data_IF_637769885075
#
_entry.id   IF_637769885075
#
_cell.length_a   1.000
_cell.length_b   1.000
_cell.length_c   1.000
_cell.angle_alpha   90.00
_cell.angle_beta   90.00
_cell.angle_gamma   90.00
#
_symmetry.space_group_name_H-M   'P 1'
#
loop_
_entity.id
_entity.type
_entity.pdbx_description
1 polymer ?
#
# COMPACT_ATOMS: atom_id res chain seq x y z
N UNK A 1 27.94 11.82 1.32
CA UNK A 1 28.03 12.65 0.61
C UNK A 1 25.76 12.43 -0.11
N UNK A 2 25.52 13.39 0.25
CA UNK A 2 24.23 13.34 0.44
C UNK A 2 23.55 12.85 -1.52
N UNK A 3 22.50 12.44 -0.94
CA UNK A 3 21.86 12.21 -2.22
C UNK A 3 20.65 13.36 -2.32
N UNK A 4 21.22 14.54 -2.16
CA UNK A 4 20.52 15.61 -2.54
C UNK A 4 20.51 16.13 -3.98
N UNK A 5 19.86 15.20 -4.98
CA UNK A 5 19.97 15.71 -6.43
C UNK A 5 18.31 15.94 -6.47
N UNK A 6 18.80 16.85 -6.41
CA UNK A 6 16.94 17.68 -6.86
C UNK A 6 16.53 17.44 -8.34
N UNK A 7 17.31 16.81 -9.03
CA UNK A 7 16.57 16.38 -10.30
C UNK A 7 16.15 15.18 -10.70
N UNK A 8 15.92 14.17 -9.31
CA UNK A 8 15.70 12.72 -9.62
C UNK A 8 13.90 12.99 -8.80
N UNK A 9 13.47 13.98 -8.01
CA UNK A 9 12.77 14.13 -7.45
C UNK A 9 11.06 14.97 -7.98
N UNK A 10 11.52 15.13 -9.41
CA UNK A 10 10.68 16.18 -10.03
C UNK A 10 9.48 14.95 -10.40
N UNK A 11 8.52 14.66 -8.50
CA UNK A 11 7.00 14.17 -9.13
C UNK A 11 6.13 14.85 -10.09
N UNK A 12 6.22 15.54 -9.23
CA UNK A 12 5.11 16.47 -10.37
C UNK A 12 5.40 16.81 -12.00
N UNK A 13 6.51 16.39 -12.86
CA UNK A 13 6.89 15.80 -13.82
C UNK A 13 6.29 14.84 -14.58
N UNK A 14 6.14 13.55 -13.75
CA UNK A 14 5.49 12.43 -14.14
C UNK A 14 4.32 12.16 -13.95
N UNK A 15 3.31 13.10 -13.37
CA UNK A 15 1.79 13.42 -13.33
C UNK A 15 1.17 13.43 -14.37
N UNK A 16 0.39 12.38 -14.38
CA UNK A 16 -0.40 12.54 -15.89
C UNK A 16 -1.67 13.65 -15.85
N UNK A 17 -2.41 14.11 -16.71
CA UNK A 17 -3.74 14.55 -16.20
C UNK A 17 -4.39 13.49 -17.32
N UNK A 18 -5.78 12.96 -16.79
CA UNK A 18 -6.60 11.79 -16.94
C UNK A 18 -7.87 12.72 -17.24
N UNK A 19 -8.75 11.80 -18.10
CA UNK A 19 -10.15 12.53 -18.22
C UNK A 19 -11.23 12.51 -17.33
N UNK A 20 -10.95 11.98 -15.93
CA UNK A 20 -11.81 12.13 -15.01
C UNK A 20 -11.41 13.50 -14.22
N UNK A 21 -12.78 14.35 -13.60
CA UNK A 21 -12.01 15.92 -13.16
C UNK A 21 -11.48 15.38 -11.63
N UNK A 22 -10.55 15.78 -11.64
CA UNK A 22 -10.18 16.15 -9.90
C UNK A 22 -9.27 14.54 -9.96
N UNK A 23 -8.73 13.75 -10.98
CA UNK A 23 -8.14 12.69 -10.67
C UNK A 23 -6.61 12.75 -11.48
N UNK A 24 -5.30 12.58 -11.06
CA UNK A 24 -4.82 12.72 -11.46
C UNK A 24 -4.19 11.17 -11.36
N UNK A 25 -2.76 10.76 -12.07
CA UNK A 25 -2.35 9.55 -12.02
C UNK A 25 -0.79 9.57 -12.45
N UNK A 26 -0.07 8.39 -11.97
CA UNK A 26 1.25 8.75 -11.90
C UNK A 26 1.61 7.33 -12.41
N UNK A 27 1.49 6.75 -13.48
CA UNK A 27 1.28 5.73 -14.35
C UNK A 27 2.68 4.67 -14.17
N UNK A 28 2.57 3.54 -13.36
CA UNK A 28 3.79 3.03 -13.32
C UNK A 28 3.64 2.21 -14.65
N UNK A 29 5.13 1.65 -14.61
CA UNK A 29 5.98 0.69 -15.72
C UNK A 29 6.18 -0.84 -15.60
N UNK A 30 6.68 -1.46 -16.32
CA UNK A 30 7.30 -2.99 -15.94
C UNK A 30 8.92 -3.15 -15.44
N UNK A 31 9.23 -1.68 -15.82
CA UNK A 31 10.53 -1.45 -15.56
C UNK A 31 11.01 -1.59 -14.01
N UNK A 32 9.48 -0.86 -13.06
CA UNK A 32 9.64 -1.08 -11.72
C UNK A 32 9.38 -2.68 -10.94
N UNK A 33 9.71 -3.11 -11.84
CA UNK A 33 9.77 -5.06 -11.48
C UNK A 33 11.36 -5.53 -11.37
N UNK A 34 12.62 -4.05 -11.85
CA UNK A 34 14.05 -4.19 -11.38
C UNK A 34 14.37 -3.49 -10.20
N UNK A 35 13.60 -2.42 -10.55
CA UNK A 35 14.20 -1.11 -9.25
C UNK A 35 13.67 -2.73 -7.70
N UNK A 36 13.14 -3.28 -7.69
CA UNK A 36 13.40 -4.24 -6.33
C UNK A 36 14.31 -4.72 -6.32
N UNK A 37 15.22 -5.48 -7.11
CA UNK A 37 16.30 -5.94 -7.72
C UNK A 37 17.55 -4.47 -7.33
N UNK A 38 17.37 -3.43 -7.94
CA UNK A 38 18.31 -2.27 -7.73
C UNK A 38 18.32 -1.79 -6.46
N UNK A 39 16.96 -1.55 -5.74
CA UNK A 39 17.32 -1.17 -4.65
C UNK A 39 17.75 -2.22 -3.56
N UNK A 40 17.78 -3.94 -3.74
CA UNK A 40 18.10 -5.21 -3.19
C UNK A 40 20.00 -4.81 -3.05
N UNK A 41 20.31 -4.30 -4.48
CA UNK A 41 21.89 -4.46 -4.68
C UNK A 41 22.28 -3.37 -4.15
N UNK A 42 21.64 -1.79 -3.95
CA UNK A 42 22.05 -0.77 -3.12
C UNK A 42 22.46 -1.06 -2.02
N UNK A 43 21.17 -1.70 -1.43
CA UNK A 43 21.29 -1.93 0.30
C UNK A 43 22.39 -2.49 0.62
N UNK A 44 22.62 -3.95 -0.39
CA UNK A 44 23.81 -4.37 0.16
C UNK A 44 25.05 -3.77 -0.19
N UNK A 45 25.16 -2.81 -0.48
CA UNK A 45 26.20 -1.97 -0.67
C UNK A 45 27.09 -1.07 0.21
N UNK A 46 25.47 -0.09 0.30
CA UNK A 46 25.19 1.08 1.24
C UNK A 46 25.05 0.96 2.52
N UNK A 47 24.12 -0.21 2.98
CA UNK A 47 22.85 -0.08 4.22
C UNK A 47 22.41 0.82 4.28
N UNK A 48 21.99 1.79 3.54
CA UNK A 48 21.63 2.84 3.69
C UNK A 48 19.60 2.76 3.94
N UNK A 49 19.04 2.51 4.44
CA UNK A 49 17.76 2.75 4.67
C UNK A 49 16.52 3.83 3.93
N UNK A 50 17.34 4.86 3.60
CA UNK A 50 16.50 5.90 2.81
C UNK A 50 16.12 6.10 2.09
N UNK A 51 16.11 4.59 1.21
CA UNK A 51 15.23 4.35 -0.10
C UNK A 51 13.74 3.79 0.52
N UNK A 52 13.96 3.33 1.79
CA UNK A 52 11.90 3.32 2.04
C UNK A 52 11.47 4.74 2.45
N UNK A 53 12.24 5.90 2.81
CA UNK A 53 11.41 7.45 2.57
C UNK A 53 11.44 8.18 1.35
N UNK A 54 11.48 7.79 -0.15
CA UNK A 54 11.73 7.98 -0.96
C UNK A 54 10.33 8.05 -1.46
N UNK A 55 9.46 7.21 -0.90
CA UNK A 55 7.74 7.59 -1.24
C UNK A 55 7.26 8.76 -0.74
N UNK A 56 7.25 8.51 0.79
CA UNK A 56 7.05 9.23 1.25
C UNK A 56 7.74 11.11 1.30
N UNK A 57 9.16 10.95 0.66
CA UNK A 57 9.46 12.48 0.30
C UNK A 57 8.87 12.79 -1.10
N UNK A 58 8.66 11.87 -2.13
CA UNK A 58 7.75 12.14 -3.45
C UNK A 58 6.23 13.03 -2.88
N UNK A 59 5.52 12.07 -1.92
CA UNK A 59 4.51 12.46 -1.80
C UNK A 59 4.56 13.91 -1.47
N UNK A 60 5.36 14.52 0.06
CA UNK A 60 5.47 15.73 -0.09
C UNK A 60 6.07 16.51 -0.60
N UNK A 61 5.79 16.15 -1.51
CA UNK A 61 6.03 17.54 -2.55
C UNK A 61 5.31 17.90 -3.42
N UNK A 62 3.68 17.12 -3.17
CA UNK A 62 2.71 17.28 -3.73
C UNK A 62 1.24 17.58 -3.01
N UNK A 63 1.93 17.60 -1.83
CA UNK A 63 0.43 16.84 -0.50
C UNK A 63 -0.32 18.22 -0.61
N UNK A 64 0.09 19.46 -0.68
CA UNK A 64 -0.72 20.43 -1.23
C UNK A 64 -1.38 20.98 -1.81
N UNK A 65 -1.23 19.83 -3.32
CA UNK A 65 -2.09 19.85 -4.38
C UNK A 65 -3.27 19.00 -4.22
N UNK A 66 -3.00 17.72 -3.38
CA UNK A 66 -4.18 17.02 -3.69
C UNK A 66 -4.81 16.39 -2.23
N UNK A 67 -6.08 16.24 -1.89
CA UNK A 67 -6.80 15.88 -1.04
C UNK A 67 -6.44 14.16 -0.32
N UNK A 68 -6.37 13.79 -1.57
CA UNK A 68 -6.19 12.05 -1.19
C UNK A 68 -4.68 11.58 -2.28
N UNK A 69 -4.31 10.98 -1.89
CA UNK A 69 -3.08 10.34 -2.30
C UNK A 69 -3.46 8.30 -2.02
N UNK A 70 -4.22 7.88 -3.85
CA UNK A 70 -4.14 6.64 -3.57
C UNK A 70 -2.72 5.74 -4.07
N UNK A 71 -2.00 5.08 -3.13
CA UNK A 71 -0.85 4.31 -3.78
C UNK A 71 -1.61 2.25 -3.81
N UNK A 72 -1.06 2.32 -4.95
CA UNK A 72 -1.15 0.60 -5.39
C UNK A 72 -0.14 -0.31 -5.43
N UNK A 73 0.46 -0.79 -4.41
CA UNK A 73 1.59 -0.82 -4.39
C UNK A 73 2.02 -2.90 -5.49
N UNK A 74 2.24 -3.40 -5.26
CA UNK A 74 2.55 -4.63 -5.87
C UNK A 74 2.30 -5.65 -5.02
N UNK A 75 1.94 -6.88 -5.38
CA UNK A 75 1.13 -7.83 -4.21
C UNK A 75 2.27 -8.81 -3.38
N UNK A 76 3.49 -8.33 -3.47
CA UNK A 76 4.74 -8.97 -2.70
C UNK A 76 5.00 -7.38 -1.61
N UNK A 77 5.18 -8.64 -0.33
CA UNK A 77 5.80 -7.51 0.48
C UNK A 77 7.36 -7.28 0.41
N UNK A 78 7.82 -6.85 -1.10
CA UNK A 78 8.97 -6.18 -1.39
C UNK A 78 9.46 -4.78 -0.81
N UNK A 79 10.43 -4.99 -0.77
CA UNK A 79 10.95 -3.09 -0.63
C UNK A 79 10.42 -2.21 -0.80
N UNK A 80 9.47 -1.98 -2.13
CA UNK A 80 8.50 -1.07 -3.51
C UNK A 80 7.01 -0.82 -1.93
N UNK A 81 6.93 -2.11 -1.50
CA UNK A 81 5.77 -2.55 -1.28
C UNK A 81 5.72 -1.53 0.51
N UNK A 82 7.22 -2.07 1.25
CA UNK A 82 7.88 -1.55 2.56
C UNK A 82 7.73 -0.11 2.28
N UNK A 83 7.91 0.84 1.05
CA UNK A 83 8.33 2.07 1.21
C UNK A 83 6.53 2.72 0.82
N UNK A 84 5.46 2.00 0.46
CA UNK A 84 4.50 2.24 0.37
C UNK A 84 3.80 2.06 1.69
N UNK A 85 3.97 1.44 2.30
CA UNK A 85 3.30 1.45 3.55
C UNK A 85 3.99 2.20 5.13
N UNK A 86 5.65 2.48 4.77
CA UNK A 86 5.97 3.67 5.33
C UNK A 86 5.63 5.05 5.23
N UNK A 87 5.53 5.30 4.20
CA UNK A 87 4.19 6.92 3.55
C UNK A 87 2.87 6.67 4.00
N UNK A 88 2.16 5.33 3.80
CA UNK A 88 0.29 5.50 3.91
C UNK A 88 0.86 5.76 5.51
N UNK A 89 -0.67 7.16 5.18
CA UNK A 89 -1.10 7.31 6.69
C UNK A 89 -2.61 6.15 7.08
N UNK A 90 -3.11 5.77 6.30
CA UNK A 90 -3.98 4.70 6.17
C UNK A 90 -4.15 3.56 5.19
N UNK A 91 -4.84 3.05 5.30
CA UNK A 91 -4.83 1.38 4.55
C UNK A 91 -5.77 0.77 4.23
N UNK A 92 -6.70 0.57 3.28
CA UNK A 92 -7.80 -0.27 2.54
C UNK A 92 -7.21 -1.52 1.79
N UNK A 93 -7.59 -2.57 2.42
CA UNK A 93 -7.53 -4.03 1.91
C UNK A 93 -8.81 -4.40 1.39
N UNK A 94 -9.15 -4.67 -0.16
CA UNK A 94 -10.03 -5.45 -0.70
C UNK A 94 -9.70 -7.21 -0.29
N UNK A 95 -11.01 -7.63 0.25
CA UNK A 95 -10.76 -8.78 0.42
C UNK A 95 -12.47 -9.89 -0.72
N UNK A 96 -11.22 -10.58 -1.80
CA UNK A 96 -13.27 -11.46 -2.31
C UNK A 96 -12.94 -12.41 -0.88
N UNK A 97 -14.61 -12.46 -1.13
CA UNK A 97 -15.44 -13.82 -0.47
C UNK A 97 -15.26 -15.13 -0.73
N UNK A 98 -13.83 -15.63 -0.11
CA UNK A 98 -13.09 -16.69 -0.13
C UNK A 98 -12.76 -16.91 0.66
N UNK A 99 -12.88 -18.79 0.94
CA UNK A 99 -11.93 -18.96 2.74
C UNK A 99 -10.23 -18.85 2.14
N UNK A 100 -9.84 -19.17 0.74
CA UNK A 100 -8.96 -18.92 0.33
C UNK A 100 -8.13 -17.57 1.00
N UNK A 101 -8.77 -16.26 0.05
CA UNK A 101 -8.76 -14.98 -0.26
C UNK A 101 -8.59 -14.40 1.78
N UNK A 102 -9.56 -14.81 2.14
CA UNK A 102 -9.92 -14.78 4.00
C UNK A 102 -8.25 -15.48 4.63
N UNK A 103 -8.10 -16.42 4.28
CA UNK A 103 -6.88 -17.25 5.28
C UNK A 103 -5.34 -16.41 4.67
N UNK A 104 -5.35 -15.83 3.51
CA UNK A 104 -4.34 -15.22 2.53
C UNK A 104 -4.32 -13.57 3.20
N UNK A 105 -5.59 -12.94 3.64
CA UNK A 105 -5.52 -11.73 4.24
C UNK A 105 -5.33 -11.92 5.86
N UNK A 106 -5.45 -12.95 6.53
CA UNK A 106 -5.01 -13.03 7.92
C UNK A 106 -3.32 -13.23 7.90
N UNK A 107 -2.82 -13.95 6.96
CA UNK A 107 -1.34 -14.17 6.79
C UNK A 107 -0.67 -13.03 6.16
N UNK A 108 -1.38 -12.23 4.88
CA UNK A 108 -0.42 -10.78 5.38
C UNK A 108 -0.89 -9.58 6.07
N UNK A 109 -1.45 -9.49 6.87
CA UNK A 109 -1.98 -8.81 7.52
C UNK A 109 -0.51 -8.85 8.57
N UNK A 110 -0.95 -10.33 9.28
CA UNK A 110 0.55 -10.70 10.29
C UNK A 110 1.97 -10.37 9.75
N UNK A 111 2.02 -10.97 8.64
CA UNK A 111 3.40 -10.50 7.72
C UNK A 111 3.69 -9.16 7.81
N UNK A 112 2.85 -8.10 7.69
CA UNK A 112 3.03 -6.65 7.60
C UNK A 112 3.24 -6.78 8.88
N UNK A 113 3.14 -6.26 9.78
CA UNK A 113 2.76 -6.70 11.13
C UNK A 113 4.12 -6.70 11.63
N UNK A 114 4.48 -7.76 11.21
CA UNK A 114 5.67 -8.37 11.78
C UNK A 114 7.14 -7.74 10.97
N UNK A 115 6.86 -7.13 9.75
CA UNK A 115 7.76 -6.40 8.79
C UNK A 115 8.39 -4.90 9.38
N UNK A 116 7.21 -4.50 9.60
CA UNK A 116 6.76 -3.12 10.38
C UNK A 116 7.26 -2.75 11.11
N UNK A 117 7.64 -4.19 12.41
CA UNK A 117 8.32 -3.93 13.79
C UNK A 117 9.99 -3.92 14.20
N UNK A 118 10.09 -4.89 12.29
CA UNK A 118 11.31 -5.18 12.21
C UNK A 118 11.85 -3.72 11.47
N UNK A 119 11.05 -3.02 10.84
CA UNK A 119 11.54 -1.41 9.76
C UNK A 119 11.64 -0.74 11.05
N UNK A 120 10.93 -0.52 12.14
CA UNK A 120 10.92 0.16 13.61
C UNK A 120 12.08 0.32 14.12
N UNK A 121 12.75 -1.38 14.56
CA UNK A 121 13.95 -1.33 15.29
C UNK A 121 15.26 -0.85 14.39
N UNK A 122 14.84 -1.12 12.60
CA UNK A 122 16.63 -0.66 12.02
C UNK A 122 16.65 0.54 11.63
N UNK A 123 15.44 1.25 11.80
CA UNK A 123 15.26 2.62 11.16
C UNK A 123 15.56 3.67 12.14
N UNK A 124 15.52 3.22 13.33
CA UNK A 124 15.10 3.91 14.99
C UNK A 124 14.18 5.44 14.97
N UNK A 125 13.36 4.69 13.79
CA UNK A 125 12.08 5.78 13.32
C UNK A 125 11.33 5.21 14.17
N UNK A 126 9.72 6.06 14.72
CA UNK A 126 8.35 5.64 15.23
C UNK A 126 8.01 4.94 14.00
N UNK A 127 7.27 3.88 14.52
CA UNK A 127 6.06 3.26 13.28
C UNK A 127 5.70 4.56 13.02
N UNK A 128 4.67 4.59 11.28
CA UNK A 128 3.44 5.43 10.90
C UNK A 128 2.47 4.77 11.68
N UNK A 129 1.72 5.81 12.45
CA UNK A 129 0.81 5.75 13.03
C UNK A 129 -0.65 5.77 12.06
N UNK A 130 -1.04 4.40 11.41
CA UNK A 130 -2.32 4.59 10.77
C UNK A 130 -3.46 5.29 11.36
N UNK A 131 -4.13 6.17 10.82
CA UNK A 131 -5.33 6.71 11.16
C UNK A 131 -6.28 6.22 11.44
N UNK A 132 -6.14 4.74 9.95
CA UNK A 132 -7.52 3.70 9.73
C UNK A 132 -6.85 2.87 9.02
N UNK A 133 -7.46 1.48 9.11
CA UNK A 133 -7.29 -0.14 8.57
C UNK A 133 -8.23 -0.22 8.32
N UNK A 134 -8.89 -0.41 7.29
CA UNK A 134 -10.59 -1.07 6.67
C UNK A 134 -10.33 -2.31 5.67
N UNK A 135 -10.63 -3.22 6.12
CA UNK A 135 -11.07 -4.18 4.94
C UNK A 135 -12.33 -4.09 4.27
N UNK A 136 -12.74 -4.31 3.22
CA UNK A 136 -13.80 -3.89 2.24
C UNK A 136 -13.97 -5.28 1.48
N UNK A 137 -14.60 -5.94 1.66
CA UNK A 137 -15.63 -7.37 0.96
C UNK A 137 -15.70 -6.47 -0.60
N UNK A 138 -14.57 -7.23 -1.72
CA UNK A 138 -14.68 -6.97 -3.14
C UNK A 138 -14.81 -7.64 -3.76
N UNK A 139 -15.26 -7.59 -5.25
CA UNK A 139 -15.96 -8.70 -6.22
C UNK A 139 -16.91 -9.73 -5.50
N UNK A 140 -17.89 -9.37 -4.65
CA UNK A 140 -18.75 -9.62 -4.01
C UNK A 140 -20.11 -10.08 -5.17
N UNK A 141 -21.01 -10.94 -5.21
CA UNK A 141 -21.85 -11.67 -5.51
C UNK A 141 -22.90 -11.86 -4.72
N UNK A 142 -23.78 -11.05 -4.64
CA UNK A 142 -24.87 -11.00 -3.68
C UNK A 142 -25.97 -12.01 -4.12
N UNK A 143 -25.66 -12.74 -4.76
CA UNK A 143 -26.51 -13.71 -5.51
C UNK A 143 -25.93 -14.52 -4.75
N UNK A 144 -25.32 -15.20 -4.59
CA UNK A 144 -24.32 -16.70 -4.00
C UNK A 144 -24.42 -16.27 -2.32
N UNK A 145 -24.94 -17.58 -2.55
CA UNK A 145 -25.07 -17.20 -0.36
C UNK A 145 -23.90 -17.85 0.33
N UNK A 146 -22.61 -18.03 -0.44
CA UNK A 146 -21.56 -18.67 0.31
C UNK A 146 -21.09 -17.25 0.35
N UNK A 147 -21.23 -16.13 -0.55
CA UNK A 147 -20.48 -15.23 -0.39
C UNK A 147 -20.76 -14.03 0.90
N UNK A 148 -22.19 -14.27 0.96
CA UNK A 148 -22.80 -13.80 2.15
C UNK A 148 -22.69 -14.55 3.55
N UNK A 149 -21.89 -16.01 3.72
CA UNK A 149 -21.43 -16.46 4.78
C UNK A 149 -20.43 -16.14 5.06
N UNK A 150 -19.16 -16.22 4.18
CA UNK A 150 -18.07 -15.67 4.14
C UNK A 150 -17.92 -14.54 4.53
N UNK A 151 -18.54 -13.56 3.97
CA UNK A 151 -18.69 -12.24 4.76
C UNK A 151 -19.19 -11.87 5.82
N UNK A 152 -20.53 -12.53 6.21
CA UNK A 152 -20.91 -12.55 8.06
C UNK A 152 -19.27 -13.07 8.28
N UNK A 153 -18.83 -14.09 8.64
CA UNK A 153 -17.39 -14.77 9.16
C UNK A 153 -16.56 -13.69 9.01
N UNK A 154 -16.10 -13.03 8.25
CA UNK A 154 -15.07 -11.90 8.01
C UNK A 154 -15.45 -10.98 9.52
N UNK A 155 -16.99 -10.43 9.12
CA UNK A 155 -16.94 -9.48 9.75
C UNK A 155 -17.16 -10.01 11.20
N UNK A 156 -17.11 -11.12 11.32
CA UNK A 156 -17.31 -11.69 13.11
C UNK A 156 -15.50 -11.45 13.63
N UNK A 157 -14.88 -11.99 12.39
CA UNK A 157 -13.28 -12.19 12.94
C UNK A 157 -12.51 -10.45 12.85
N UNK A 158 -12.91 -9.78 12.09
CA UNK A 158 -12.43 -8.43 11.69
C UNK A 158 -12.96 -7.28 12.40
N UNK A 159 -14.24 -7.32 13.02
CA UNK A 159 -15.35 -6.28 13.75
C UNK A 159 -15.38 -5.53 13.33
N UNK A 160 -15.08 -3.76 13.70
CA UNK A 160 -15.09 -2.29 13.88
C UNK A 160 -14.24 -2.41 11.76
N UNK A 161 -13.21 -3.26 12.07
CA UNK A 161 -11.88 -3.01 11.26
C UNK A 161 -13.16 -3.54 9.40
N UNK A 162 -13.93 -4.30 9.77
CA UNK A 162 -14.37 -4.57 8.16
C UNK A 162 -15.29 -3.37 8.05
N UNK A 163 -15.54 -2.75 6.66
CA UNK A 163 -16.89 -2.34 6.27
C UNK A 163 -18.12 -2.41 6.44
N UNK A 164 -19.26 -2.09 5.86
CA UNK A 164 -20.61 -2.80 6.31
C UNK A 164 -20.99 -2.52 4.51
N UNK A 165 -20.03 -1.71 3.56
CA UNK A 165 -20.36 -1.41 2.58
C UNK A 165 -19.24 -2.62 1.70
N UNK A 166 -20.14 -3.01 0.65
CA UNK A 166 -18.61 -3.89 -0.07
C UNK A 166 -18.80 -3.49 -1.92
N UNK A 167 -17.87 -3.97 -2.27
CA UNK A 167 -17.93 -3.77 -4.05
C UNK A 167 -18.42 -4.93 -4.57
N UNK A 168 -19.37 -4.75 -4.98
CA UNK A 168 -19.95 -5.95 -5.94
C UNK A 168 -19.25 -5.46 -7.37
N UNK A 169 -19.51 -7.24 -7.97
CA UNK A 169 -19.37 -7.85 -9.72
C UNK A 169 -19.98 -7.03 -10.17
N UNK A 170 -19.96 -6.31 -11.28
CA UNK A 170 -20.97 -5.85 -12.66
C UNK A 170 -20.88 -7.47 -13.24
#
# INVERSE_FOLDING_TARGET
>A
GHFHNPELLGVRKIIRKTHFHNLDLIPSNLRLYNLEYEIAGHMARNQNMEIIDLIAQAIDEVVDDYDVVIMDPPPALGMVSMAVLQAANSMVIPVPPSLVDFASTVSFIDMTRTTMKQLEQLAGRGRPAYNFIRLVGSRVDESKSMHREILSMMRQVFGGSMTQSVMVTS
#
